data_IF_594848844948
#
_entry.id   IF_594848844948
#
_cell.length_a   1.000
_cell.length_b   1.000
_cell.length_c   1.000
_cell.angle_alpha   90.00
_cell.angle_beta   90.00
_cell.angle_gamma   90.00
#
_symmetry.space_group_name_H-M   'P 1'
#
loop_
_entity.id
_entity.type
_entity.pdbx_description
1 polymer ?
#
# COMPACT_ATOMS: atom_id res chain seq x y z
N UNK A 1 -17.68 -29.50 2.39
CA UNK A 1 -17.47 -29.48 3.50
C UNK A 1 -16.34 -28.37 2.74
N UNK A 2 -16.05 -27.40 3.81
CA UNK A 2 -15.25 -26.46 3.15
C UNK A 2 -13.88 -27.33 3.81
N UNK A 3 -12.06 -27.16 2.78
CA UNK A 3 -11.18 -27.38 3.06
C UNK A 3 -10.64 -26.93 3.68
N UNK A 4 -9.35 -27.24 4.90
CA UNK A 4 -8.45 -26.25 5.65
C UNK A 4 -7.83 -25.07 5.19
N UNK A 5 -8.04 -25.40 3.78
CA UNK A 5 -7.34 -24.75 2.56
C UNK A 5 -8.42 -23.08 2.29
N UNK A 6 -9.48 -23.57 2.42
CA UNK A 6 -10.78 -22.39 2.05
C UNK A 6 -10.71 -21.75 3.36
N UNK A 7 -10.38 -21.88 4.49
CA UNK A 7 -10.48 -21.56 5.61
C UNK A 7 -9.59 -20.13 5.83
N UNK A 8 -8.08 -20.84 5.61
CA UNK A 8 -7.04 -19.93 5.70
C UNK A 8 -7.19 -18.98 4.29
N UNK A 9 -7.56 -19.23 3.09
CA UNK A 9 -8.31 -18.15 2.23
C UNK A 9 -9.00 -16.72 3.52
N UNK A 10 -9.92 -17.49 3.47
CA UNK A 10 -11.32 -16.82 4.13
C UNK A 10 -10.39 -15.53 4.95
N UNK A 11 -9.49 -15.96 6.18
CA UNK A 11 -9.14 -15.97 6.94
C UNK A 11 -8.42 -14.65 6.56
N UNK A 12 -7.22 -15.12 5.37
CA UNK A 12 -6.54 -13.84 4.88
C UNK A 12 -7.30 -12.34 4.34
N UNK A 13 -8.50 -13.19 3.18
CA UNK A 13 -9.25 -12.01 2.97
C UNK A 13 -9.82 -11.35 3.88
N UNK A 14 -10.01 -11.68 5.48
CA UNK A 14 -10.78 -10.75 6.36
C UNK A 14 -9.77 -9.78 7.02
N UNK A 15 -9.03 -10.25 7.04
CA UNK A 15 -7.53 -9.50 7.39
C UNK A 15 -6.75 -8.26 6.93
N UNK A 16 -6.95 -8.65 5.60
CA UNK A 16 -6.78 -7.30 4.38
C UNK A 16 -8.32 -6.51 4.37
N UNK A 17 -9.05 -7.04 4.60
CA UNK A 17 -10.69 -5.98 4.59
C UNK A 17 -10.48 -5.12 5.92
N UNK A 18 -10.05 -6.04 7.34
CA UNK A 18 -9.81 -4.86 9.01
C UNK A 18 -8.42 -3.91 8.41
N UNK A 19 -7.44 -4.66 7.74
CA UNK A 19 -6.21 -3.71 7.15
C UNK A 19 -6.79 -2.83 6.61
N UNK A 20 -7.76 -3.20 5.24
CA UNK A 20 -8.09 -1.49 4.78
C UNK A 20 -9.06 -0.76 5.55
N UNK A 21 -9.75 -1.30 6.04
CA UNK A 21 -10.47 -0.06 7.06
C UNK A 21 -9.65 0.60 7.83
N UNK A 22 -8.79 0.06 8.67
CA UNK A 22 -7.94 0.56 9.27
C UNK A 22 -6.83 2.10 8.77
N UNK A 23 -6.33 1.81 7.35
CA UNK A 23 -5.84 2.34 6.40
C UNK A 23 -6.67 3.38 5.89
N UNK A 24 -8.05 3.42 5.74
CA UNK A 24 -8.88 4.54 5.21
C UNK A 24 -9.12 5.25 6.37
N UNK A 25 -9.59 5.03 7.98
CA UNK A 25 -9.72 5.63 8.83
C UNK A 25 -8.14 6.43 9.64
N UNK A 26 -7.00 6.52 9.04
CA UNK A 26 -5.86 6.92 9.31
C UNK A 26 -5.05 7.81 8.03
N UNK A 27 -6.28 7.39 6.62
CA UNK A 27 -5.79 7.97 5.41
C UNK A 27 -4.47 8.03 5.00
N UNK A 28 -4.22 6.76 5.07
CA UNK A 28 -2.91 6.61 4.60
C UNK A 28 -2.63 6.63 3.29
N UNK A 29 -4.10 6.49 2.50
CA UNK A 29 -4.27 6.68 0.92
C UNK A 29 -3.78 5.66 0.57
N UNK A 30 -3.54 4.26 0.90
CA UNK A 30 -3.41 3.20 -0.03
C UNK A 30 -4.59 2.44 0.03
N UNK A 31 -4.26 2.20 -1.12
CA UNK A 31 -5.31 1.27 -2.13
C UNK A 31 -4.94 -0.06 -1.77
N UNK A 32 -6.25 -1.05 -1.86
CA UNK A 32 -6.36 -2.23 -1.72
C UNK A 32 -4.86 -3.23 -2.44
N UNK A 33 -4.44 -3.19 -3.49
CA UNK A 33 -3.50 -3.54 -3.91
C UNK A 33 -2.38 -3.24 -3.18
N UNK A 34 -2.11 -1.91 -3.01
CA UNK A 34 -0.94 -1.34 -2.45
C UNK A 34 -0.30 -1.65 -1.23
N UNK A 35 -1.73 -1.60 -0.24
CA UNK A 35 -1.82 -2.35 1.08
C UNK A 35 -1.57 -3.75 1.29
N UNK A 36 -1.89 -4.71 0.43
CA UNK A 36 -1.86 -6.36 0.37
C UNK A 36 -0.40 -6.61 -0.50
N UNK A 37 0.47 -5.70 -1.18
CA UNK A 37 1.74 -5.62 -1.60
C UNK A 37 2.91 -5.44 -0.45
N UNK A 38 2.14 -4.30 0.27
CA UNK A 38 2.91 -3.87 1.54
C UNK A 38 2.83 -5.01 3.09
N UNK A 39 1.76 -5.74 2.94
CA UNK A 39 2.35 -6.89 4.14
C UNK A 39 3.04 -8.05 3.05
N UNK A 40 2.69 -8.22 2.37
CA UNK A 40 3.56 -9.41 1.43
C UNK A 40 4.90 -8.92 1.87
N UNK A 41 5.29 -7.22 1.55
CA UNK A 41 6.80 -7.35 1.47
C UNK A 41 7.44 -7.70 3.36
N UNK A 42 6.25 -7.25 4.02
CA UNK A 42 6.73 -7.36 5.40
C UNK A 42 6.61 -8.33 5.92
N UNK A 43 5.88 -9.48 5.86
CA UNK A 43 6.05 -10.75 5.96
C UNK A 43 7.00 -11.64 4.57
N UNK A 44 7.92 -10.73 4.27
CA UNK A 44 8.83 -11.17 3.46
C UNK A 44 10.31 -10.78 4.57
N UNK A 45 9.36 -9.94 5.49
CA UNK A 45 10.75 -9.61 5.92
C UNK A 45 11.19 -8.25 6.30
N UNK A 46 10.72 -7.39 4.60
CA UNK A 46 10.73 -6.03 4.83
C UNK A 46 10.55 -5.09 6.20
N UNK A 47 11.06 -4.25 6.48
CA UNK A 47 11.13 -3.50 7.45
C UNK A 47 9.78 -2.21 7.36
N UNK A 48 8.97 -2.02 7.86
CA UNK A 48 7.66 -1.49 7.86
C UNK A 48 8.04 -0.03 8.19
N UNK A 49 9.07 0.80 8.40
CA UNK A 49 9.28 1.83 8.71
C UNK A 49 9.95 2.38 7.72
N UNK A 50 11.05 1.53 7.19
CA UNK A 50 11.53 1.70 5.92
C UNK A 50 10.97 1.87 4.48
N UNK A 51 10.16 0.74 4.65
CA UNK A 51 8.88 0.59 3.21
C UNK A 51 7.78 1.90 3.29
N UNK A 52 7.58 2.91 4.33
CA UNK A 52 7.09 3.61 4.74
C UNK A 52 7.26 5.04 3.99
N UNK A 53 8.91 4.98 4.58
CA UNK A 53 9.63 6.07 4.14
C UNK A 53 9.90 5.74 2.52
N UNK A 54 9.82 4.53 2.10
CA UNK A 54 10.38 4.60 0.02
C UNK A 54 8.80 4.60 -0.54
N UNK A 55 7.74 4.70 0.29
CA UNK A 55 6.46 4.84 -0.53
C UNK A 55 6.41 6.65 -0.25
N UNK A 56 6.75 7.18 0.51
CA UNK A 56 6.55 8.80 0.60
C UNK A 56 7.83 9.39 0.18
N UNK A 57 8.84 9.09 -0.87
CA UNK A 57 9.68 9.62 -1.51
C UNK A 57 9.29 9.16 -2.85
N UNK A 58 8.71 7.92 -3.28
CA UNK A 58 7.74 7.69 -4.38
C UNK A 58 6.79 8.69 -4.96
N UNK A 59 5.83 8.81 -4.20
CA UNK A 59 4.76 9.67 -4.21
C UNK A 59 4.94 11.33 -4.44
N UNK A 60 6.05 11.97 -3.75
CA UNK A 60 6.61 13.19 -3.57
C UNK A 60 7.45 12.93 -5.27
N UNK A 61 8.25 12.50 -5.60
CA UNK A 61 8.76 12.21 -6.98
C UNK A 61 7.78 12.64 -7.96
N UNK A 62 6.76 11.95 -7.94
CA UNK A 62 5.83 11.52 -8.89
C UNK A 62 5.05 13.05 -8.54
N UNK A 63 4.63 13.68 -7.86
CA UNK A 63 3.90 14.78 -7.84
C UNK A 63 4.94 16.55 -7.83
N UNK A 64 6.54 15.95 -7.99
CA UNK A 64 7.40 16.94 -8.57
C UNK A 64 7.66 16.73 -10.03
N UNK A 65 7.65 15.11 -10.86
CA UNK A 65 7.58 15.24 -12.03
C UNK A 65 6.87 15.75 -12.50
N UNK A 66 5.51 15.91 -12.49
CA UNK A 66 4.12 15.86 -12.74
C UNK A 66 3.86 17.61 -12.91
N UNK A 67 4.85 17.90 -11.78
CA UNK A 67 4.81 19.88 -12.07
C UNK A 67 5.90 20.47 -13.04
N UNK A 68 6.64 19.81 -13.81
CA UNK A 68 7.29 20.31 -15.07
C UNK A 68 6.81 21.63 -15.56
N UNK A 69 7.15 22.65 -15.42
CA UNK A 69 6.62 23.97 -16.07
C UNK A 69 6.19 24.10 -17.56
N UNK A 70 5.85 23.88 -18.10
CA UNK A 70 5.78 24.51 -19.55
C UNK A 70 5.93 26.46 -19.25
N UNK A 71 7.28 26.68 -18.69
CA UNK A 71 7.70 28.30 -18.44
C UNK A 71 8.92 28.47 -19.19
N UNK A 72 9.45 28.95 -20.37
CA UNK A 72 10.00 29.75 -20.41
C UNK A 72 10.23 29.70 -22.32
N UNK A 73 9.46 30.36 -23.30
CA UNK A 73 10.12 31.25 -23.66
C UNK A 73 8.84 32.19 -24.83
N UNK A 74 8.66 33.33 -23.97
CA UNK A 74 8.08 34.69 -24.30
C UNK A 74 9.00 34.79 -25.54
#
# INVERSE_FOLDING_TARGET
MPTQSDDKRQAAREVIDILQEISILLNTKLDRTELSLCVSLIENGVNPDALATVIKDLRREVELSSRSPNESSE
#
